data_IF_331320983370
#
_entry.id   IF_331320983370
#
_cell.length_a   1.000
_cell.length_b   1.000
_cell.length_c   1.000
_cell.angle_alpha   90.00
_cell.angle_beta   90.00
_cell.angle_gamma   90.00
#
_symmetry.space_group_name_H-M   'P 1'
#
loop_
_entity.id
_entity.type
_entity.pdbx_description
1 polymer ?
#
# COMPACT_ATOMS: atom_id res chain seq x y z
N UNK A 1 -7.87 -7.44 3.88
CA UNK A 1 -6.99 -6.30 3.78
C UNK A 1 -6.98 -6.30 2.27
N UNK A 2 -7.14 -4.87 1.95
CA UNK A 2 -7.19 -4.60 -0.05
C UNK A 2 -5.75 -4.03 0.02
N UNK A 3 -5.19 -4.60 -1.44
CA UNK A 3 -3.79 -3.90 -1.39
C UNK A 3 -3.75 -3.42 -3.13
N UNK A 4 -3.10 -1.95 -3.62
CA UNK A 4 -3.65 -1.69 -5.12
C UNK A 4 -1.91 -1.38 -5.14
N UNK A 5 -1.51 -1.85 -6.57
CA UNK A 5 -0.14 -1.31 -6.80
C UNK A 5 0.35 -0.52 -8.30
N UNK A 6 1.43 0.17 -7.89
CA UNK A 6 1.71 1.07 -9.11
C UNK A 6 3.11 0.39 -10.03
N UNK A 7 3.59 -0.02 -10.72
CA UNK A 7 4.79 -0.44 -11.19
C UNK A 7 5.53 0.35 -12.44
N UNK A 8 6.52 0.69 -12.32
CA UNK A 8 6.86 1.76 -12.91
C UNK A 8 7.25 0.31 -14.46
N UNK A 9 7.48 1.24 -15.41
CA UNK A 9 7.67 0.50 -16.98
C UNK A 9 9.29 0.08 -17.45
N UNK A 10 9.34 -1.10 -16.73
CA UNK A 10 10.53 -1.41 -18.03
C UNK A 10 10.22 -2.70 -18.88
N UNK A 11 10.37 -2.66 -20.45
CA UNK A 11 10.26 -3.56 -21.16
C UNK A 11 11.21 -4.67 -21.42
N UNK A 12 11.46 -5.47 -20.47
CA UNK A 12 11.97 -6.51 -20.36
C UNK A 12 11.52 -8.23 -21.17
N UNK A 13 11.58 -8.37 -22.12
CA UNK A 13 10.66 -9.69 -22.92
C UNK A 13 10.72 -10.82 -22.43
N UNK A 14 9.54 -11.43 -22.23
CA UNK A 14 8.68 -12.26 -21.99
C UNK A 14 9.49 -13.77 -22.18
N UNK A 15 10.32 -13.76 -20.91
CA UNK A 15 10.57 -15.10 -20.99
C UNK A 15 9.45 -16.08 -19.29
N UNK A 16 8.94 -16.98 -19.67
CA UNK A 16 7.71 -17.69 -19.00
C UNK A 16 9.41 -18.33 -17.97
N UNK A 17 9.77 -17.77 -16.61
CA UNK A 17 10.59 -18.76 -15.48
C UNK A 17 9.06 -18.91 -15.05
N UNK A 18 8.45 -19.94 -15.09
CA UNK A 18 8.03 -21.03 -13.61
C UNK A 18 8.80 -21.51 -12.72
N UNK A 19 9.49 -20.29 -12.09
CA UNK A 19 10.37 -20.85 -11.01
C UNK A 19 9.40 -22.06 -10.32
N UNK A 20 10.38 -22.86 -10.21
CA UNK A 20 9.12 -23.40 -8.79
C UNK A 20 9.01 -22.79 -7.39
N UNK A 21 10.14 -21.62 -7.24
CA UNK A 21 9.47 -20.47 -5.95
C UNK A 21 8.10 -20.09 -6.19
N UNK A 22 7.50 -19.35 -7.51
CA UNK A 22 6.51 -18.88 -7.50
C UNK A 22 5.20 -19.46 -7.45
N UNK A 23 5.40 -21.40 -7.71
CA UNK A 23 4.34 -22.18 -7.50
C UNK A 23 3.91 -22.36 -5.53
N UNK A 24 4.91 -22.19 -4.33
CA UNK A 24 4.61 -22.41 -3.29
C UNK A 24 4.29 -21.33 -2.46
N UNK A 25 4.69 -20.48 -2.65
CA UNK A 25 4.37 -18.88 -2.62
C UNK A 25 3.10 -18.17 -2.53
N UNK A 26 2.48 -18.39 -3.76
CA UNK A 26 1.06 -18.20 -4.48
C UNK A 26 -0.38 -18.70 -3.75
N UNK A 27 -0.13 -20.13 -3.19
CA UNK A 27 -1.61 -20.73 -3.06
C UNK A 27 -1.65 -20.15 -1.37
N UNK A 28 -0.81 -19.73 -0.91
CA UNK A 28 -1.26 -19.71 1.12
C UNK A 28 -1.39 -18.05 1.22
N UNK A 29 -1.11 -17.25 0.59
CA UNK A 29 -0.45 -15.81 1.10
C UNK A 29 -1.79 -14.57 0.39
N UNK A 30 -1.87 -15.48 -0.91
CA UNK A 30 -2.64 -14.11 -1.72
C UNK A 30 -4.12 -14.91 -2.11
N UNK A 31 -4.99 -14.08 -1.94
CA UNK A 31 -6.35 -14.32 -1.94
C UNK A 31 -7.13 -13.45 -2.60
N UNK A 32 -8.02 -14.20 -3.84
CA UNK A 32 -8.72 -13.20 -4.51
C UNK A 32 -8.11 -12.29 -5.30
N UNK A 33 -6.55 -12.64 -6.27
CA UNK A 33 -6.10 -11.96 -7.02
C UNK A 33 -6.75 -11.25 -8.02
N UNK A 34 -6.63 -10.44 -8.71
CA UNK A 34 -7.17 -9.32 -9.57
C UNK A 34 -6.29 -8.74 -10.16
N UNK A 35 -6.40 -8.33 -11.88
CA UNK A 35 -5.51 -7.49 -12.73
C UNK A 35 -6.49 -6.29 -13.15
N UNK A 36 -6.45 -5.13 -12.90
CA UNK A 36 -7.71 -4.02 -13.11
C UNK A 36 -7.42 -4.12 -14.66
N UNK A 37 -6.45 -4.73 -15.69
CA UNK A 37 -6.68 -4.59 -16.98
C UNK A 37 -5.62 -5.70 -17.62
N UNK A 38 -5.20 -5.98 -18.80
CA UNK A 38 -4.53 -6.77 -19.40
C UNK A 38 -3.14 -5.66 -19.25
N UNK A 39 -3.10 -5.11 -19.66
CA UNK A 39 -1.94 -4.19 -19.87
C UNK A 39 -1.32 -3.24 -18.40
N UNK A 40 -1.82 -3.24 -17.30
CA UNK A 40 -1.61 -2.69 -16.37
C UNK A 40 -0.63 -3.53 -14.94
N UNK A 41 0.52 -2.52 -14.99
CA UNK A 41 0.82 -3.32 -13.85
C UNK A 41 0.76 -3.48 -12.03
N UNK A 42 -0.79 -2.84 -12.15
CA UNK A 42 -1.82 -2.59 -11.07
C UNK A 42 -2.30 -3.87 -10.82
N UNK A 43 -2.32 -4.74 -9.59
CA UNK A 43 -2.92 -5.46 -9.49
C UNK A 43 -3.72 -5.79 -7.65
N UNK A 44 -4.40 -5.73 -7.42
CA UNK A 44 -5.25 -6.04 -5.82
C UNK A 44 -5.40 -7.88 -5.70
N UNK A 45 -5.64 -7.77 -4.16
CA UNK A 45 -5.40 -9.30 -3.94
C UNK A 45 -5.48 -9.01 -2.21
N UNK A 46 -6.40 -9.87 -1.63
CA UNK A 46 -6.44 -10.19 -0.33
C UNK A 46 -5.17 -10.47 0.62
N UNK A 47 -5.43 -10.56 1.38
CA UNK A 47 -4.05 -11.18 2.72
C UNK A 47 -5.03 -11.51 3.93
N UNK A 48 -4.58 -12.44 5.10
CA UNK A 48 -4.71 -12.85 6.11
C UNK A 48 -3.91 -11.40 7.28
N UNK A 49 -4.51 -11.41 7.94
CA UNK A 49 -4.00 -10.98 9.29
C UNK A 49 -3.41 -9.12 9.04
N UNK A 50 -2.28 -9.37 8.03
CA UNK A 50 -1.58 -8.33 8.09
C UNK A 50 -0.84 -8.14 6.08
N UNK A 51 -0.41 -7.21 6.05
CA UNK A 51 0.19 -6.44 4.98
C UNK A 51 1.47 -7.76 4.87
N UNK A 52 1.60 -8.73 3.19
CA UNK A 52 2.57 -9.59 3.27
C UNK A 52 3.73 -8.52 2.65
N UNK A 53 4.23 -7.53 3.22
CA UNK A 53 5.14 -6.70 2.31
C UNK A 53 6.36 -7.57 2.43
N UNK A 54 7.14 -8.41 3.33
CA UNK A 54 8.31 -8.97 2.95
C UNK A 54 7.91 -10.01 2.23
N UNK A 55 7.08 -10.47 1.83
CA UNK A 55 7.12 -11.21 0.62
C UNK A 55 7.16 -10.63 -0.28
N UNK A 56 6.81 -9.57 -0.54
CA UNK A 56 6.53 -8.86 -1.81
C UNK A 56 7.86 -7.96 -1.84
N UNK A 57 8.41 -7.97 -1.51
CA UNK A 57 9.71 -7.30 -0.72
C UNK A 57 10.72 -8.52 -1.87
N UNK A 58 10.28 -9.69 -1.49
CA UNK A 58 11.27 -10.66 -1.68
C UNK A 58 11.24 -10.96 -3.39
N UNK A 59 9.58 -11.05 -3.65
CA UNK A 59 9.52 -10.80 -5.10
C UNK A 59 10.16 -10.07 -6.18
N UNK A 60 10.09 -8.66 -5.66
CA UNK A 60 10.40 -7.44 -6.44
C UNK A 60 12.13 -7.54 -6.36
N UNK A 61 12.78 -8.04 -5.42
CA UNK A 61 14.17 -8.29 -5.06
C UNK A 61 14.73 -9.48 -6.08
N UNK A 62 14.16 -10.53 -6.33
CA UNK A 62 14.41 -11.17 -7.12
C UNK A 62 13.92 -10.99 -9.16
N UNK A 63 12.96 -10.18 -8.87
CA UNK A 63 12.50 -9.64 -10.28
C UNK A 63 12.98 -8.43 -10.85
N UNK A 64 14.28 -8.10 -9.84
CA UNK A 64 14.89 -6.52 -9.58
C UNK A 64 13.52 -5.63 -10.39
N UNK A 65 12.69 -5.37 -9.83
CA UNK A 65 11.20 -3.71 -9.69
C UNK A 65 11.10 -3.55 -8.63
N UNK A 66 10.86 -2.50 -8.52
CA UNK A 66 10.30 -1.26 -7.64
C UNK A 66 8.96 -2.01 -7.50
N UNK A 67 8.44 -1.72 -6.41
CA UNK A 67 7.03 -1.29 -6.50
C UNK A 67 6.35 -0.35 -5.35
N UNK A 68 4.93 -0.01 -5.33
CA UNK A 68 4.29 0.62 -4.45
C UNK A 68 2.83 -0.13 -4.00
N UNK A 69 2.93 -0.36 -2.97
CA UNK A 69 1.42 -1.69 -1.97
C UNK A 69 1.09 -0.66 -1.32
N UNK A 70 -0.42 -0.63 -1.22
CA UNK A 70 -1.17 0.06 -0.75
C UNK A 70 -2.05 -0.53 0.23
N UNK A 71 -2.10 -0.34 1.08
CA UNK A 71 -3.01 -1.68 1.98
C UNK A 71 -3.57 -0.97 3.23
N UNK A 72 -4.90 -1.70 3.23
CA UNK A 72 -5.83 -1.34 4.65
C UNK A 72 -6.48 -2.24 5.24
N UNK A 73 -6.77 -2.05 6.73
CA UNK A 73 -7.78 -3.14 7.19
C UNK A 73 -8.72 -2.09 8.31
N UNK A 74 -9.75 -1.46 8.21
CA UNK A 74 -10.37 -0.82 8.99
C UNK A 74 -10.83 -1.47 10.02
N UNK A 75 -11.15 -2.48 10.12
CA UNK A 75 -11.42 -3.19 11.16
C UNK A 75 -10.58 -3.41 12.63
N UNK A 76 -9.13 -3.56 12.28
CA UNK A 76 -7.94 -2.96 13.07
C UNK A 76 -7.08 -1.79 12.92
N UNK A 77 -7.69 -0.72 12.34
CA UNK A 77 -6.92 0.47 12.72
C UNK A 77 -5.69 0.50 11.33
N UNK A 78 -5.71 -0.38 10.46
CA UNK A 78 -4.51 -0.57 9.59
C UNK A 78 -5.03 0.31 8.50
N UNK A 79 -4.31 1.28 8.16
CA UNK A 79 -3.68 1.42 6.68
C UNK A 79 -2.67 2.54 6.25
N UNK A 80 -2.25 1.80 5.28
CA UNK A 80 -0.33 2.16 5.00
C UNK A 80 -0.05 2.54 3.43
N UNK A 81 1.20 2.40 3.18
CA UNK A 81 1.57 2.10 1.99
C UNK A 81 3.06 2.00 2.20
N UNK A 82 3.51 0.58 1.25
CA UNK A 82 5.06 0.25 1.55
C UNK A 82 5.66 0.60 -0.25
N UNK A 83 6.52 1.38 0.20
CA UNK A 83 8.07 2.27 -1.07
C UNK A 83 8.68 0.99 -1.09
N UNK A 84 9.11 0.46 -2.57
CA UNK A 84 10.50 -0.44 -2.50
C UNK A 84 10.96 0.14 -4.06
N UNK A 85 12.00 0.96 -3.44
CA UNK A 85 12.72 1.44 -4.70
C UNK A 85 14.36 1.19 -4.62
N UNK A 86 15.25 1.16 -5.62
CA UNK A 86 16.53 0.67 -5.75
C UNK A 86 17.22 0.25 -4.21
N UNK A 87 16.24 -1.02 -3.81
CA UNK A 87 16.73 -2.01 -2.77
C UNK A 87 16.26 -1.32 -1.41
N UNK A 88 15.65 -0.38 -1.39
CA UNK A 88 15.02 0.27 0.05
C UNK A 88 13.91 0.07 0.22
N UNK A 89 13.22 -0.72 0.97
CA UNK A 89 11.84 -0.50 1.35
C UNK A 89 11.76 0.60 2.60
N UNK A 90 10.27 1.40 2.48
CA UNK A 90 9.61 2.45 3.57
C UNK A 90 8.48 1.36 3.37
N UNK A 91 8.44 1.59 4.53
CA UNK A 91 6.90 1.24 5.27
C UNK A 91 6.38 2.14 6.19
N UNK A 92 5.10 2.79 5.50
CA UNK A 92 4.31 4.60 5.91
C UNK A 92 3.06 4.27 6.56
N UNK A 93 2.72 4.36 7.57
CA UNK A 93 1.57 3.81 8.05
C UNK A 93 0.65 5.08 9.28
N UNK A 94 -0.56 5.11 9.22
CA UNK A 94 -1.28 5.27 10.46
C UNK A 94 -1.16 4.75 11.48
N UNK A 95 -0.83 5.46 12.42
CA UNK A 95 -0.94 5.53 13.73
C UNK A 95 -2.05 5.33 14.84
N UNK A 96 -2.22 4.79 15.51
CA UNK A 96 -3.93 5.08 16.46
C UNK A 96 -4.00 6.45 16.50
N UNK A 97 -2.96 7.09 16.84
CA UNK A 97 -3.26 8.73 17.45
C UNK A 97 -3.99 9.43 15.77
N UNK A 98 -3.29 9.06 14.56
CA UNK A 98 -3.92 9.64 13.32
C UNK A 98 -5.55 9.31 13.35
N UNK A 99 -6.00 7.94 13.81
CA UNK A 99 -7.53 7.56 13.79
C UNK A 99 -8.08 8.71 14.83
N UNK A 100 -7.49 9.07 15.24
CA UNK A 100 -9.03 10.02 16.46
C UNK A 100 -8.61 11.65 16.42
N UNK A 101 -8.10 11.65 15.16
CA UNK A 101 -8.11 13.19 14.79
C UNK A 101 -9.20 13.48 13.64
N UNK A 102 -10.19 12.71 13.95
CA UNK A 102 -11.81 12.91 12.81
C UNK A 102 -12.79 12.15 14.01
N UNK A 103 -13.58 12.74 13.62
CA UNK A 103 -15.29 12.15 14.22
C UNK A 103 -15.97 11.87 13.29
N UNK A 104 -16.94 10.96 13.89
CA UNK A 104 -18.29 10.43 12.55
C UNK A 104 -19.10 10.98 13.25
N UNK A 105 -20.19 12.11 12.63
CA UNK A 105 -21.61 12.80 12.89
C UNK A 105 -22.39 11.49 12.37
N UNK A 106 -23.09 11.05 13.84
CA UNK A 106 -24.31 10.26 13.21
C UNK A 106 -25.38 10.67 12.79
N UNK A 107 -25.86 11.74 13.39
CA UNK A 107 -26.79 12.66 12.86
C UNK A 107 -26.84 13.43 11.58
N UNK A 108 -25.65 13.37 10.59
CA UNK A 108 -25.40 13.71 9.68
C UNK A 108 -24.83 12.93 8.45
N UNK A 109 -24.60 11.69 9.21
CA UNK A 109 -24.16 11.17 8.17
C UNK A 109 -22.67 10.80 7.67
N UNK A 110 -21.97 12.02 8.62
CA UNK A 110 -20.53 12.55 7.87
C UNK A 110 -19.15 12.46 8.58
N UNK A 111 -18.44 12.71 8.39
CA UNK A 111 -17.34 12.94 9.20
C UNK A 111 -16.67 14.14 8.84
N UNK A 112 -15.91 14.42 9.86
CA UNK A 112 -15.79 16.30 10.80
C UNK A 112 -13.54 15.80 10.83
N UNK A 113 -13.65 16.68 9.74
CA UNK A 113 -12.07 16.62 10.00
C UNK A 113 -11.61 18.32 9.53
N UNK A 114 -10.65 18.88 11.12
CA UNK A 114 -10.30 20.16 10.22
C UNK A 114 -11.00 21.05 9.73
N UNK A 115 -12.46 21.32 10.59
CA UNK A 115 -13.42 22.21 10.10
C UNK A 115 -13.93 21.89 8.36
N UNK A 116 -13.62 20.53 8.10
CA UNK A 116 -14.44 19.85 6.90
C UNK A 116 -15.52 18.55 7.32
N UNK A 117 -16.09 18.88 6.33
CA UNK A 117 -17.28 17.64 6.67
C UNK A 117 -16.33 16.30 5.50
N UNK A 118 -16.40 14.99 5.17
CA UNK A 118 -16.18 13.83 4.50
C UNK A 118 -17.42 13.22 4.54
N UNK A 119 -17.98 12.69 3.37
CA UNK A 119 -18.32 11.43 3.11
C UNK A 119 -18.36 9.94 3.29
N UNK A 120 -16.68 9.88 3.67
CA UNK A 120 -16.48 9.16 3.84
C UNK A 120 -14.70 9.03 5.00
N UNK A 121 -14.28 8.32 5.58
CA UNK A 121 -13.24 8.56 6.30
C UNK A 121 -11.83 8.00 5.37
N UNK A 122 -12.08 7.15 4.43
CA UNK A 122 -11.27 6.75 3.33
C UNK A 122 -10.21 7.98 2.76
N UNK A 123 -11.29 9.42 2.41
CA UNK A 123 -10.55 10.48 2.01
C UNK A 123 -9.47 10.62 3.41
N UNK A 124 -9.82 10.96 4.65
CA UNK A 124 -9.24 11.90 5.57
C UNK A 124 -8.30 10.78 5.64
N UNK A 125 -8.27 9.58 5.56
CA UNK A 125 -7.15 8.27 5.94
C UNK A 125 -6.25 8.69 4.75
N UNK A 126 -6.69 8.80 3.50
CA UNK A 126 -5.79 9.71 2.32
C UNK A 126 -4.81 10.53 2.47
N UNK A 127 -5.39 11.89 3.27
CA UNK A 127 -5.09 12.88 3.28
C UNK A 127 -3.85 12.58 4.60
N UNK A 128 -4.24 12.10 6.21
CA UNK A 128 -3.38 11.71 6.81
C UNK A 128 -2.49 11.24 6.25
N UNK A 129 -1.98 10.08 5.58
CA UNK A 129 -1.24 9.19 4.87
C UNK A 129 -0.13 9.57 3.79
N UNK A 130 -0.91 11.02 2.93
CA UNK A 130 0.14 11.72 2.26
C UNK A 130 0.78 12.55 2.95
N UNK A 131 0.28 13.02 4.43
CA UNK A 131 1.12 14.05 4.87
C UNK A 131 2.03 13.81 5.38
N UNK A 132 1.93 11.93 6.03
CA UNK A 132 3.00 11.02 6.38
C UNK A 132 4.13 11.12 5.40
N UNK A 133 4.05 10.47 4.42
CA UNK A 133 5.03 10.18 3.03
C UNK A 133 5.51 11.18 2.84
N UNK A 134 4.99 12.79 2.67
CA UNK A 134 5.57 14.17 2.32
C UNK A 134 6.52 14.44 3.08
N UNK A 135 6.34 14.18 4.59
CA UNK A 135 7.08 14.44 5.70
C UNK A 135 8.71 13.67 5.85
N UNK A 136 8.26 12.27 6.14
CA UNK A 136 9.19 11.67 5.97
C UNK A 136 10.68 12.11 4.75
N UNK A 137 9.59 12.34 3.16
CA UNK A 137 10.15 12.53 1.92
C UNK A 137 11.05 13.81 1.98
N UNK A 138 11.04 14.77 3.25
CA UNK A 138 11.98 16.35 3.68
C UNK A 138 12.56 15.69 4.71
N UNK A 139 12.88 14.16 5.67
CA UNK A 139 13.26 14.66 6.37
C UNK A 139 14.88 13.45 5.93
N UNK A 140 14.59 12.99 4.79
CA UNK A 140 15.55 11.80 3.90
C UNK A 140 16.50 12.53 3.37
N UNK A 141 15.38 13.74 2.77
CA UNK A 141 16.49 15.15 1.50
C UNK A 141 17.39 15.88 2.80
N UNK A 142 17.07 15.90 3.64
CA UNK A 142 17.37 17.19 5.32
C UNK A 142 18.82 16.29 5.62
N UNK A 143 19.01 14.77 5.37
CA UNK A 143 19.79 14.09 6.07
C UNK A 143 21.02 13.67 4.72
N UNK A 144 20.54 13.68 3.64
CA UNK A 144 21.90 13.94 2.43
C UNK A 144 22.17 15.22 2.15
N UNK A 145 22.28 15.75 3.22
CA UNK A 145 23.02 17.44 2.89
C UNK A 145 24.22 17.85 4.14
#
# INVERSE_FOLDING_TARGET
MAVSKHGNKRTAGTKRATSRLCKSIQWRIFFDLYFDNEETTVFQYQTRWSPNIEIIQEIAEYYKVDFVQDYEEMGNLIYGQAIHHNEILQDIYLEDEDFEQYEYDEENDCYHFEDKEFDSDSEILEILLERKIKNQSKIIKNQQL
#
